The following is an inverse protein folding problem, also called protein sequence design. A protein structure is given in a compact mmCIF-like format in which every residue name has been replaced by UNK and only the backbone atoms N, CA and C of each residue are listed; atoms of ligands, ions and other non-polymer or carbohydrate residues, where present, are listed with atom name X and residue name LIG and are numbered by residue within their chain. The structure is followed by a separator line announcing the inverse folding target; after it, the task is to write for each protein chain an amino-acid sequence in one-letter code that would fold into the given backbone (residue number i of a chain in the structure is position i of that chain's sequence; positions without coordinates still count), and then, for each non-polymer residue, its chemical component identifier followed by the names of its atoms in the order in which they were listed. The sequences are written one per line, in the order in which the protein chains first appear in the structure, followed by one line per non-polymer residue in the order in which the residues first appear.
data_IF_135664559447
#
_entry.id   IF_135664559447
#
_cell.length_a   1.000
_cell.length_b   1.000
_cell.length_c   1.000
_cell.angle_alpha   90.00
_cell.angle_beta   90.00
_cell.angle_gamma   90.00
#
_symmetry.space_group_name_H-M   'P 1'
#
loop_
_entity.id
_entity.type
_entity.pdbx_description
1 polymer ?
#
# COMPACT_ATOMS: atom_id res chain seq x y z
N UNK A 1 -18.81 -4.69 -21.46
CA UNK A 1 -18.45 -4.90 -20.19
C UNK A 1 -17.28 -5.19 -19.42
N UNK A 2 -16.77 -4.08 -18.45
CA UNK A 2 -15.64 -4.24 -18.11
C UNK A 2 -15.04 -4.81 -17.95
N UNK A 3 -13.75 -5.30 -17.49
CA UNK A 3 -12.70 -6.45 -17.39
C UNK A 3 -12.39 -6.02 -15.92
N UNK A 4 -12.69 -4.62 -15.33
CA UNK A 4 -12.08 -4.59 -14.40
C UNK A 4 -13.48 -3.79 -13.34
N UNK A 5 -13.77 -4.15 -12.08
CA UNK A 5 -15.15 -3.23 -11.19
C UNK A 5 -14.62 -1.80 -10.97
N UNK A 6 -13.43 -1.68 -10.89
CA UNK A 6 -13.14 0.03 -10.86
C UNK A 6 -13.69 0.62 -12.72
N UNK A 7 -13.56 0.23 -13.47
CA UNK A 7 -13.67 0.73 -14.75
C UNK A 7 -15.04 1.05 -14.94
N UNK A 8 -16.21 0.56 -13.54
CA UNK A 8 -17.53 1.31 -13.32
C UNK A 8 -17.52 2.21 -13.03
N UNK A 9 -16.58 3.19 -11.98
CA UNK A 9 -16.53 4.21 -11.77
C UNK A 9 -16.70 5.61 -12.65
N UNK A 10 -17.06 6.32 -13.47
CA UNK A 10 -17.37 7.03 -14.05
C UNK A 10 -16.51 7.86 -13.18
N UNK A 11 -15.49 8.59 -14.84
CA UNK A 11 -14.41 10.10 -14.53
C UNK A 11 -14.94 11.15 -14.32
N UNK A 12 -15.86 11.39 -13.91
CA UNK A 12 -16.56 12.89 -12.95
C UNK A 12 -16.55 12.80 -11.77
N UNK A 13 -14.84 12.72 -11.72
CA UNK A 13 -14.33 12.61 -9.94
C UNK A 13 -14.51 13.86 -9.35
N UNK A 14 -14.97 15.10 -8.84
CA UNK A 14 -14.05 15.72 -7.95
C UNK A 14 -12.81 15.60 -7.54
N UNK A 15 -12.48 17.12 -7.68
CA UNK A 15 -11.07 17.07 -7.14
C UNK A 15 -10.85 16.28 -5.93
N UNK A 16 -10.10 15.25 -5.82
CA UNK A 16 -10.39 14.21 -4.56
C UNK A 16 -9.82 15.23 -3.31
N UNK A 17 -9.80 15.07 -1.91
CA UNK A 17 -9.37 15.56 -0.75
C UNK A 17 -7.56 15.07 -0.89
N UNK A 18 -6.71 15.59 -0.24
CA UNK A 18 -5.62 15.27 -0.15
C UNK A 18 -5.68 13.79 0.58
N UNK A 19 -6.15 14.01 2.21
CA UNK A 19 -5.90 12.55 2.46
C UNK A 19 -6.53 11.38 2.18
N UNK A 20 -7.61 11.71 1.30
CA UNK A 20 -8.32 10.22 0.12
C UNK A 20 -7.31 9.95 -1.21
N UNK A 21 -6.32 10.96 -1.33
CA UNK A 21 -5.41 10.77 -1.92
C UNK A 21 -4.28 9.53 -1.79
N UNK A 22 -3.72 10.41 -0.39
CA UNK A 22 -2.93 9.26 0.39
C UNK A 22 -3.11 8.00 0.70
N UNK A 23 -4.24 8.13 1.16
CA UNK A 23 -4.91 6.60 1.61
C UNK A 23 -5.19 5.83 0.04
N UNK A 24 -5.62 6.33 -1.07
CA UNK A 24 -5.42 5.80 -2.37
C UNK A 24 -4.20 5.23 -2.87
N UNK A 25 -3.08 6.06 -2.33
CA UNK A 25 -1.91 5.99 -2.33
C UNK A 25 -1.28 4.83 -1.92
N UNK A 26 -1.49 4.69 -0.42
CA UNK A 26 -1.26 3.37 0.03
C UNK A 26 -1.59 2.37 0.12
N UNK A 27 -3.01 1.79 -0.47
CA UNK A 27 -3.61 0.88 -0.84
C UNK A 27 -3.17 0.62 -2.12
N UNK A 28 -3.02 1.70 -3.19
CA UNK A 28 -1.95 0.97 -4.22
C UNK A 28 -0.59 0.65 -4.08
N UNK A 29 -0.10 1.23 -3.06
CA UNK A 29 1.25 0.45 -2.96
C UNK A 29 1.34 -0.85 -2.31
N UNK A 30 0.16 -1.11 -1.46
CA UNK A 30 0.00 -2.82 -1.16
C UNK A 30 -0.19 -3.29 -1.81
N UNK A 31 -1.50 -2.74 -3.44
CA UNK A 31 -1.78 -3.94 -4.32
C UNK A 31 -0.65 -4.17 -5.25
N UNK A 32 0.53 -3.26 -5.19
CA UNK A 32 1.28 -3.00 -6.13
C UNK A 32 2.76 -4.48 -5.54
N UNK A 33 2.51 -4.52 -4.57
CA UNK A 33 3.33 -5.21 -3.81
C UNK A 33 2.94 -6.86 -3.53
N UNK A 34 1.26 -7.00 -3.57
CA UNK A 34 1.16 -8.29 -4.12
C UNK A 34 1.27 -8.49 -4.79
N UNK A 35 1.37 -7.80 -5.86
CA UNK A 35 1.42 -8.07 -7.88
C UNK A 35 2.91 -8.57 -8.10
N UNK A 36 3.44 -7.89 -6.88
CA UNK A 36 5.32 -8.24 -7.37
C UNK A 36 5.26 -9.68 -6.63
N UNK A 37 5.02 -9.74 -5.44
CA UNK A 37 4.84 -11.07 -4.31
C UNK A 37 4.38 -12.15 -5.07
N UNK A 38 3.04 -12.09 -5.99
CA UNK A 38 2.71 -13.47 -6.77
C UNK A 38 3.41 -13.73 -8.01
N UNK A 39 4.50 -13.11 -8.29
CA UNK A 39 5.65 -13.20 -9.42
C UNK A 39 6.97 -14.09 -8.83
N UNK A 40 7.17 -13.14 -7.21
CA UNK A 40 8.35 -13.37 -6.26
C UNK A 40 7.98 -13.75 -5.37
N UNK A 41 7.34 -15.18 -4.72
CA UNK A 41 7.11 -14.93 -3.38
C UNK A 41 7.83 -14.94 -2.12
N UNK A 42 9.59 -14.32 -2.15
CA UNK A 42 10.90 -13.91 -1.41
C UNK A 42 10.44 -12.70 -1.46
N UNK A 43 9.80 -12.15 -1.91
CA UNK A 43 9.68 -10.66 -1.98
C UNK A 43 8.71 -9.67 -1.02
N UNK A 44 7.67 -10.38 -0.58
CA UNK A 44 7.07 -9.85 1.19
C UNK A 44 7.90 -9.82 2.12
N UNK A 45 8.95 -10.62 2.41
CA UNK A 45 9.66 -10.57 3.46
C UNK A 45 10.78 -9.70 3.09
N UNK A 46 11.46 -9.60 1.83
CA UNK A 46 12.42 -8.50 1.61
C UNK A 46 12.14 -7.19 2.29
N UNK A 47 10.54 -6.90 1.81
CA UNK A 47 9.88 -5.60 1.13
C UNK A 47 9.15 -5.43 3.08
N UNK A 48 8.81 -6.02 4.00
CA UNK A 48 8.60 -6.36 5.40
C UNK A 48 9.95 -5.93 6.35
N UNK A 49 10.95 -6.43 5.58
CA UNK A 49 12.70 -6.06 6.40
C UNK A 49 12.49 -4.83 5.94
N UNK A 50 12.52 -4.29 4.72
CA UNK A 50 13.13 -2.98 4.53
C UNK A 50 12.20 -2.14 4.96
N UNK A 51 11.20 -2.27 5.23
CA UNK A 51 9.41 -1.18 6.05
C UNK A 51 9.94 -0.75 7.66
N UNK A 52 10.36 -2.33 8.27
CA UNK A 52 10.81 -2.01 9.29
C UNK A 52 12.22 -1.13 9.39
N UNK A 53 13.35 -1.76 9.11
CA UNK A 53 14.22 -0.50 8.90
C UNK A 53 14.04 1.19 8.75
N UNK A 54 13.10 1.38 7.39
CA UNK A 54 13.04 2.61 7.36
C UNK A 54 12.24 3.08 8.95
N UNK A 55 11.39 2.48 9.20
CA UNK A 55 10.23 2.56 10.85
C UNK A 55 11.37 3.22 11.44
N UNK A 56 12.51 2.44 12.06
CA UNK A 56 13.55 2.44 13.13
C UNK A 56 14.47 3.17 12.48
N UNK A 57 14.82 3.54 11.48
CA UNK A 57 15.72 4.47 11.00
C UNK A 57 15.19 6.45 11.12
N UNK A 58 13.53 6.38 10.91
CA UNK A 58 12.80 7.29 11.22
C UNK A 58 12.56 7.41 12.99
N UNK A 59 13.06 6.82 13.54
CA UNK A 59 11.95 6.57 15.10
C UNK A 59 12.62 8.32 15.46
N UNK A 60 11.83 9.07 16.19
CA UNK A 60 11.75 10.01 16.25
C UNK A 60 11.68 11.65 15.35
N UNK A 61 11.33 10.78 14.23
CA UNK A 61 10.44 11.94 13.35
C UNK A 61 9.41 11.80 13.17
N UNK A 62 8.43 12.96 12.61
CA UNK A 62 7.03 13.06 12.59
C UNK A 62 6.43 11.34 12.31
N UNK A 63 7.02 11.54 10.98
CA UNK A 63 6.29 11.01 10.02
C UNK A 63 6.54 9.12 10.29
N UNK A 64 7.52 8.57 11.21
CA UNK A 64 7.86 7.55 11.58
C UNK A 64 6.40 6.17 12.18
N UNK A 65 5.08 7.49 12.63
CA UNK A 65 3.90 6.83 12.63
C UNK A 65 3.19 6.44 11.03
N UNK A 66 3.49 7.56 9.72
CA UNK A 66 2.79 7.13 8.59
C UNK A 66 3.30 6.01 8.36
N UNK A 67 5.12 5.77 8.85
CA UNK A 67 5.50 4.24 7.92
C UNK A 67 4.98 3.34 8.58
N UNK A 68 4.98 3.48 9.81
CA UNK A 68 4.25 1.83 10.65
C UNK A 68 3.07 1.79 10.28
N UNK A 69 1.88 2.26 9.45
CA UNK A 69 0.81 2.27 8.99
C UNK A 69 1.06 2.09 7.86
N UNK A 70 1.53 2.37 7.05
CA UNK A 70 1.78 1.92 6.02
C UNK A 70 2.51 0.64 5.77
N UNK A 71 3.44 0.28 6.87
CA UNK A 71 4.11 -0.81 6.77
C UNK A 71 2.41 -2.38 7.00
N UNK A 72 1.73 -1.88 7.88
CA UNK A 72 1.26 -2.65 8.52
C UNK A 72 0.05 -2.48 7.78
N UNK A 73 -0.71 -1.59 6.74
CA UNK A 73 -1.62 -1.95 5.92
C UNK A 73 -1.31 -2.85 4.49
N UNK A 74 0.09 -2.65 4.50
CA UNK A 74 0.65 -3.17 3.07
C UNK A 74 1.23 -5.17 3.39
N UNK A 75 1.41 -5.56 4.84
CA UNK A 75 1.44 -6.35 5.24
C UNK A 75 0.38 -7.17 5.55
N UNK A 76 -1.08 -6.19 5.61
CA UNK A 76 -2.59 -6.90 5.61
C UNK A 76 -2.76 -7.81 4.43
N UNK A 77 -2.70 -6.44 2.87
CA UNK A 77 -2.47 -6.86 1.87
C UNK A 77 -2.61 -7.92 1.39
N UNK A 78 -0.97 -8.18 1.81
CA UNK A 78 0.19 -9.10 1.10
C UNK A 78 -0.48 -10.77 1.97
N UNK A 79 -0.80 -10.61 3.30
CA UNK A 79 -1.52 -12.08 4.04
C UNK A 79 -2.85 -12.12 3.66
N UNK A 80 -3.50 -11.42 3.59
CA UNK A 80 -4.60 -11.86 3.51
C UNK A 80 -5.72 -12.45 2.50
N UNK A 81 -6.23 -13.59 2.68
CA UNK A 81 -6.53 -14.81 1.59
C UNK A 81 -7.20 -13.89 0.29
N UNK A 82 -7.42 -14.75 -0.99
CA UNK A 82 -8.19 -14.29 -2.08
C UNK A 82 -9.10 -14.52 -1.37
#
# INVERSE_FOLDING_TARGET
MSKYTFEEIGMDLDMPSYERTVDALIVGYAALARAIDKLDPEFSSALFETLDNAYKMNEGVPCHKDIARLAMITKVALTKPE
#
